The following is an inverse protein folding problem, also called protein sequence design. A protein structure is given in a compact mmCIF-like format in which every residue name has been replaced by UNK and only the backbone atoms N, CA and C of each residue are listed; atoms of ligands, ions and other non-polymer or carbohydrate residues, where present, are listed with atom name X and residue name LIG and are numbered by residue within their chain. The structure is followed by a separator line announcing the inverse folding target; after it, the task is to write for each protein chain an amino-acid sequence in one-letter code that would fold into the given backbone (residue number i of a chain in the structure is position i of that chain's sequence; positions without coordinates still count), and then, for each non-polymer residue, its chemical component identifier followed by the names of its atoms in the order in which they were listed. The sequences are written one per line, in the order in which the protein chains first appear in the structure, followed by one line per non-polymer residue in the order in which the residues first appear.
data_IF_628504794594
#
_entry.id   IF_628504794594
#
_cell.length_a   1.000
_cell.length_b   1.000
_cell.length_c   1.000
_cell.angle_alpha   90.00
_cell.angle_beta   90.00
_cell.angle_gamma   90.00
#
_symmetry.space_group_name_H-M   'P 1'
#
loop_
_entity.id
_entity.type
_entity.pdbx_description
1 polymer ?
#
# COMPACT_ATOMS: atom_id res chain seq x y z
N UNK A 1 14.08 -38.28 23.48
CA UNK A 1 13.55 -37.08 22.30
C UNK A 1 14.43 -36.29 22.18
N UNK A 2 16.44 -36.21 22.52
CA UNK A 2 16.87 -35.30 22.87
C UNK A 2 17.99 -34.99 21.68
N UNK A 3 18.47 -35.58 20.83
CA UNK A 3 19.65 -35.98 19.87
C UNK A 3 19.25 -34.49 18.62
N UNK A 4 17.89 -34.55 18.10
CA UNK A 4 17.51 -33.97 16.92
C UNK A 4 17.93 -32.54 17.08
N UNK A 5 17.59 -32.00 18.75
CA UNK A 5 17.98 -30.67 19.22
C UNK A 5 19.16 -29.76 18.72
N UNK A 6 19.72 -30.79 19.40
CA UNK A 6 21.62 -30.87 19.41
C UNK A 6 22.60 -30.47 18.25
N UNK A 7 21.94 -31.11 16.96
CA UNK A 7 22.10 -30.97 15.70
C UNK A 7 21.74 -29.94 15.18
N UNK A 8 21.04 -29.22 14.97
CA UNK A 8 19.87 -28.16 14.65
C UNK A 8 20.69 -26.63 15.28
N UNK A 9 21.22 -27.02 16.57
CA UNK A 9 21.90 -25.97 16.88
C UNK A 9 22.96 -25.37 16.50
N UNK A 10 24.01 -26.58 16.24
CA UNK A 10 25.12 -26.43 15.39
C UNK A 10 25.41 -26.36 14.19
N UNK A 11 23.97 -26.56 13.49
CA UNK A 11 23.83 -26.04 12.26
C UNK A 11 23.50 -24.31 11.81
N UNK A 12 22.67 -23.90 12.94
CA UNK A 12 22.24 -22.83 13.39
C UNK A 12 23.47 -21.52 13.46
N UNK A 13 24.78 -22.35 14.42
CA UNK A 13 25.69 -21.34 14.59
C UNK A 13 26.62 -21.63 13.37
N UNK A 14 26.81 -22.46 12.96
CA UNK A 14 27.77 -22.46 11.53
C UNK A 14 27.27 -21.84 10.42
N UNK A 15 25.66 -21.53 10.28
CA UNK A 15 24.59 -21.04 9.45
C UNK A 15 25.57 -19.17 9.63
N UNK A 16 25.51 -19.03 10.77
CA UNK A 16 25.80 -17.28 11.41
C UNK A 16 27.09 -17.24 11.53
N UNK A 17 27.92 -18.27 11.58
CA UNK A 17 29.57 -17.97 11.04
C UNK A 17 29.74 -17.51 9.68
N UNK A 18 29.11 -18.36 8.74
CA UNK A 18 29.07 -17.80 7.19
C UNK A 18 28.30 -16.71 6.84
N UNK A 19 27.11 -16.59 7.57
CA UNK A 19 26.80 -15.03 7.28
C UNK A 19 27.46 -13.86 7.58
N UNK A 20 28.39 -14.28 8.69
CA UNK A 20 29.74 -12.60 9.03
C UNK A 20 30.25 -13.25 8.28
N UNK A 21 31.14 -14.25 7.66
CA UNK A 21 31.79 -14.23 6.61
C UNK A 21 31.51 -13.72 5.25
N UNK A 22 30.20 -13.96 5.38
CA UNK A 22 30.09 -13.12 3.79
C UNK A 22 29.53 -12.13 3.97
N UNK A 23 29.46 -11.30 4.93
CA UNK A 23 29.38 -9.74 5.17
C UNK A 23 30.61 -9.30 5.51
N UNK A 24 31.57 -9.58 6.12
CA UNK A 24 32.79 -9.07 5.77
C UNK A 24 33.22 -9.25 4.23
N UNK A 25 33.47 -10.09 3.43
CA UNK A 25 33.65 -10.49 2.33
C UNK A 25 32.99 -9.26 0.95
N UNK A 26 31.71 -9.00 1.36
CA UNK A 26 30.98 -7.85 0.67
C UNK A 26 31.14 -6.33 1.45
N UNK A 27 32.23 -5.84 2.13
CA UNK A 27 32.52 -5.40 3.57
C UNK A 27 30.83 -4.81 3.46
N UNK A 28 30.07 -5.14 4.00
CA UNK A 28 28.67 -5.34 4.90
C UNK A 28 28.69 -4.61 6.12
N UNK A 29 27.96 -4.23 6.60
CA UNK A 29 27.77 -3.90 8.20
C UNK A 29 26.42 -4.97 8.76
N UNK A 30 25.61 -4.87 7.74
CA UNK A 30 24.08 -5.58 8.44
C UNK A 30 23.75 -6.90 7.02
N UNK A 31 23.22 -7.74 7.46
CA UNK A 31 22.55 -9.07 7.03
C UNK A 31 21.86 -7.93 5.71
N UNK A 32 21.09 -7.21 6.05
CA UNK A 32 20.36 -6.75 4.77
C UNK A 32 21.27 -6.39 3.74
N UNK A 33 22.41 -6.02 3.79
CA UNK A 33 23.47 -5.63 2.64
C UNK A 33 23.81 -7.04 1.69
N UNK A 34 23.75 -8.43 2.13
CA UNK A 34 23.92 -9.62 1.26
C UNK A 34 22.81 -9.45 0.61
N UNK A 35 21.76 -8.65 0.55
CA UNK A 35 20.33 -9.04 -0.09
C UNK A 35 20.63 -8.63 -1.59
N UNK A 36 22.09 -7.45 -1.79
CA UNK A 36 22.55 -7.27 -2.87
C UNK A 36 23.00 -7.90 -3.69
N UNK A 37 23.75 -8.97 -3.23
CA UNK A 37 24.34 -10.17 -4.00
C UNK A 37 23.61 -11.36 -4.19
N UNK A 38 22.25 -11.73 -3.76
CA UNK A 38 21.99 -12.54 -3.92
C UNK A 38 20.91 -12.31 -4.70
N UNK A 39 20.40 -12.93 -5.32
CA UNK A 39 19.21 -13.45 -6.61
C UNK A 39 17.85 -13.50 -6.04
N UNK A 40 17.21 -12.80 -6.50
CA UNK A 40 15.35 -13.18 -5.73
C UNK A 40 14.86 -13.79 -6.47
N UNK A 41 13.69 -14.61 -6.17
CA UNK A 41 12.67 -15.17 -7.28
C UNK A 41 12.24 -14.20 -8.37
N UNK A 42 12.34 -13.35 -7.81
CA UNK A 42 11.28 -12.56 -9.42
C UNK A 42 12.01 -11.78 -10.21
N UNK A 43 13.36 -11.91 -10.03
CA UNK A 43 14.25 -11.05 -10.57
C UNK A 43 14.35 -10.07 -9.56
N UNK A 44 16.24 -9.35 -10.00
CA UNK A 44 16.72 -8.48 -9.35
C UNK A 44 17.10 -8.75 -7.75
N UNK A 45 17.82 -7.88 -7.05
CA UNK A 45 17.84 -8.71 -6.00
C UNK A 45 17.62 -8.99 -4.75
N UNK A 46 17.42 -9.40 -3.75
CA UNK A 46 16.80 -10.38 -2.92
C UNK A 46 15.90 -9.41 -1.86
N UNK A 47 14.69 -9.35 -1.32
CA UNK A 47 14.56 -8.30 -0.38
C UNK A 47 15.02 -9.07 1.41
N UNK A 48 14.69 -8.14 1.86
CA UNK A 48 14.73 -8.86 3.00
C UNK A 48 14.31 -9.27 4.13
N UNK A 49 12.77 -9.25 4.17
CA UNK A 49 12.03 -9.97 4.10
C UNK A 49 12.23 -11.75 3.85
N UNK A 50 12.42 -11.61 2.58
CA UNK A 50 12.72 -12.89 1.55
C UNK A 50 13.69 -13.89 2.58
N UNK A 51 15.20 -13.03 2.76
CA UNK A 51 16.07 -13.76 3.48
C UNK A 51 16.04 -14.04 4.76
N UNK A 52 15.48 -13.00 5.48
CA UNK A 52 14.87 -13.38 6.80
C UNK A 52 13.80 -14.46 7.10
N UNK A 53 12.79 -14.54 6.10
CA UNK A 53 12.16 -16.18 5.67
C UNK A 53 13.01 -17.25 5.00
N UNK A 54 14.04 -17.00 4.31
CA UNK A 54 15.07 -18.48 3.83
C UNK A 54 15.73 -18.65 5.06
N UNK A 55 16.12 -17.81 5.77
CA UNK A 55 16.85 -18.31 6.82
C UNK A 55 16.35 -19.06 8.01
N UNK A 56 14.89 -19.30 8.05
CA UNK A 56 13.98 -20.23 8.95
C UNK A 56 13.05 -21.18 8.48
N UNK A 57 13.20 -20.99 6.90
CA UNK A 57 12.07 -22.40 6.31
C UNK A 57 13.20 -23.35 5.76
N UNK A 58 13.95 -22.36 4.93
CA UNK A 58 15.10 -23.50 3.97
C UNK A 58 16.72 -23.09 4.38
N UNK A 59 17.27 -23.35 5.43
CA UNK A 59 18.64 -23.02 5.96
C UNK A 59 19.46 -23.26 5.03
N UNK A 60 19.48 -24.67 4.02
CA UNK A 60 19.83 -25.16 3.77
C UNK A 60 20.34 -24.98 2.30
N UNK A 61 19.51 -24.15 1.29
CA UNK A 61 19.24 -23.54 0.20
C UNK A 61 20.06 -21.81 0.46
N UNK A 62 19.52 -21.46 1.29
CA UNK A 62 20.53 -20.00 1.70
C UNK A 62 21.57 -20.61 2.14
N UNK A 63 22.42 -21.31 2.54
CA UNK A 63 23.65 -21.79 2.40
C UNK A 63 24.63 -22.00 1.31
N UNK A 64 23.86 -22.89 0.43
CA UNK A 64 24.33 -22.63 -1.05
C UNK A 64 23.96 -21.58 -2.38
N UNK A 65 23.28 -21.12 -1.78
CA UNK A 65 23.43 -19.96 -2.61
C UNK A 65 24.82 -18.56 -2.02
N UNK A 66 24.70 -18.44 -0.73
CA UNK A 66 25.72 -17.74 -0.14
C UNK A 66 26.89 -18.25 -0.31
N UNK A 67 27.66 -19.21 -0.35
CA UNK A 67 28.76 -19.88 -0.69
C UNK A 67 28.84 -19.29 -2.09
N UNK A 68 28.11 -20.38 -3.27
CA UNK A 68 28.02 -19.87 -4.84
C UNK A 68 28.14 -18.33 -5.13
N UNK A 69 27.07 -17.55 -4.85
CA UNK A 69 27.12 -15.99 -5.04
C UNK A 69 28.47 -15.04 -4.24
N UNK A 70 28.65 -15.56 -3.10
CA UNK A 70 29.71 -14.81 -2.25
C UNK A 70 30.71 -15.34 -1.96
N UNK A 71 30.97 -16.63 -1.50
CA UNK A 71 32.03 -16.87 -1.02
C UNK A 71 32.94 -17.59 -1.81
N UNK A 72 32.32 -17.86 -2.90
CA UNK A 72 33.24 -18.45 -4.12
C UNK A 72 33.74 -17.77 -4.80
N UNK A 73 33.45 -16.83 -4.93
CA UNK A 73 33.17 -15.60 -6.09
C UNK A 73 34.31 -14.71 -5.52
N UNK A 74 35.29 -14.32 -6.35
CA UNK A 74 36.18 -13.82 -5.95
C UNK A 74 35.48 -12.40 -6.47
N UNK A 75 34.79 -11.46 -6.31
CA UNK A 75 34.56 -9.94 -6.53
C UNK A 75 32.63 -10.29 -6.83
N UNK A 76 31.89 -10.38 -5.90
CA UNK A 76 30.93 -10.56 -5.76
C UNK A 76 30.10 -9.64 -6.75
N UNK A 77 29.54 -9.92 -7.33
CA UNK A 77 28.67 -8.93 -8.22
C UNK A 77 26.85 -7.95 -7.51
N UNK A 78 26.60 -7.30 -7.58
CA UNK A 78 25.76 -6.31 -6.94
C UNK A 78 24.65 -6.65 -7.88
N UNK A 79 23.13 -6.85 -8.06
CA UNK A 79 22.31 -7.19 -8.57
C UNK A 79 21.82 -6.37 -8.53
N UNK A 80 21.67 -5.20 -9.96
CA UNK A 80 20.90 -4.70 -9.80
C UNK A 80 19.03 -4.94 -10.06
N UNK A 81 18.64 -3.73 -9.15
CA UNK A 81 17.33 -4.09 -9.02
C UNK A 81 16.20 -4.35 -10.43
N UNK A 82 15.44 -5.37 -10.04
CA UNK A 82 14.50 -5.54 -11.35
C UNK A 82 14.03 -3.97 -11.78
N UNK A 83 14.16 -3.75 -13.39
CA UNK A 83 13.58 -2.74 -13.56
C UNK A 83 11.94 -2.87 -13.61
N UNK A 84 11.72 -1.47 -13.55
CA UNK A 84 10.56 -1.55 -12.89
C UNK A 84 9.31 -0.89 -14.33
N UNK A 85 8.47 -2.02 -14.25
CA UNK A 85 7.11 -2.17 -15.31
C UNK A 85 7.67 -0.21 -16.23
N UNK A 86 7.66 -0.35 -17.27
CA UNK A 86 7.51 1.44 -18.02
C UNK A 86 6.66 2.07 -17.45
N UNK A 87 6.85 3.09 -16.42
CA UNK A 87 5.15 3.88 -16.01
C UNK A 87 4.33 4.32 -17.55
N UNK A 88 4.19 3.97 -18.44
CA UNK A 88 3.41 3.89 -19.22
C UNK A 88 2.20 3.92 -18.80
N UNK A 89 1.51 5.41 -18.69
CA UNK A 89 0.35 6.26 -18.24
C UNK A 89 -0.80 5.46 -19.38
N UNK A 90 -1.46 4.32 -18.74
CA UNK A 90 -2.64 3.98 -19.39
C UNK A 90 -3.48 5.17 -19.99
N UNK A 91 -3.49 6.60 -19.76
CA UNK A 91 -3.70 7.63 -19.70
C UNK A 91 -4.82 7.49 -20.49
N UNK A 92 -6.03 7.02 -20.44
CA UNK A 92 -7.47 6.68 -20.62
C UNK A 92 -7.42 8.63 -21.98
N UNK A 93 -7.48 8.71 -22.72
CA UNK A 93 -7.08 9.68 -23.85
C UNK A 93 -8.69 10.56 -23.82
N UNK A 94 -9.66 9.45 -23.17
CA UNK A 94 -10.75 10.06 -23.07
C UNK A 94 -11.45 10.88 -21.44
N UNK A 95 -9.94 11.10 -20.60
CA UNK A 95 -10.61 11.64 -19.79
C UNK A 95 -10.55 13.32 -19.76
N UNK A 96 -11.83 13.93 -19.33
CA UNK A 96 -12.20 14.63 -19.21
C UNK A 96 -11.92 15.15 -17.71
N UNK A 97 -10.95 16.18 -17.60
CA UNK A 97 -10.21 16.80 -17.04
C UNK A 97 -11.78 17.94 -16.23
N UNK A 98 -12.68 17.97 -15.37
CA UNK A 98 -13.45 18.74 -15.15
C UNK A 98 -12.99 19.74 -13.79
N UNK A 99 -12.45 20.97 -13.82
CA UNK A 99 -12.22 21.37 -12.97
C UNK A 99 -13.42 22.00 -11.83
N UNK A 100 -12.87 22.39 -11.22
CA UNK A 100 -14.07 23.02 -9.85
C UNK A 100 -15.75 24.07 -10.82
N UNK A 101 -14.66 24.41 -11.58
CA UNK A 101 -16.00 25.81 -12.14
C UNK A 101 -16.61 25.18 -12.81
N UNK A 102 -15.98 23.76 -13.78
CA UNK A 102 -16.96 23.33 -14.45
C UNK A 102 -17.94 22.15 -14.28
N UNK A 103 -17.54 22.08 -12.85
CA UNK A 103 -18.91 21.10 -12.29
C UNK A 103 -19.74 21.96 -11.40
N UNK A 104 -19.53 23.54 -11.32
CA UNK A 104 -20.30 24.27 -10.83
C UNK A 104 -20.99 24.74 -11.92
N UNK A 105 -20.74 24.90 -12.94
CA UNK A 105 -21.65 24.86 -14.41
C UNK A 105 -22.00 23.98 -14.60
N UNK A 106 -21.85 22.86 -14.73
CA UNK A 106 -22.92 21.62 -14.80
C UNK A 106 -24.38 21.97 -13.50
N UNK A 107 -23.85 21.57 -12.45
CA UNK A 107 -24.76 22.00 -11.18
C UNK A 107 -25.59 22.53 -11.50
N UNK A 108 -25.30 24.22 -12.04
CA UNK A 108 -26.23 24.81 -12.61
C UNK A 108 -27.77 24.79 -13.34
N UNK A 109 -26.71 24.14 -14.48
CA UNK A 109 -27.46 23.75 -16.01
C UNK A 109 -28.61 22.80 -15.42
N UNK A 110 -28.17 21.62 -14.72
CA UNK A 110 -28.91 20.24 -13.96
C UNK A 110 -30.00 20.80 -13.07
N UNK A 111 -29.60 22.62 -12.18
CA UNK A 111 -30.70 23.03 -11.40
C UNK A 111 -32.22 23.36 -12.54
N UNK A 112 -31.27 24.60 -13.63
CA UNK A 112 -32.23 25.04 -14.62
C UNK A 112 -33.29 23.72 -14.99
N UNK A 113 -32.63 22.70 -15.70
CA UNK A 113 -33.60 21.92 -16.61
C UNK A 113 -34.08 20.99 -15.43
N UNK A 114 -33.62 21.41 -14.00
CA UNK A 114 -34.59 19.82 -13.32
C UNK A 114 -34.17 19.00 -12.90
N UNK A 115 -33.09 18.14 -13.59
CA UNK A 115 -32.67 17.21 -13.59
C UNK A 115 -32.11 16.67 -12.10
N UNK A 116 -33.06 16.17 -11.56
CA UNK A 116 -32.64 15.95 -9.78
C UNK A 116 -31.08 14.71 -10.16
N UNK A 117 -31.07 13.96 -11.21
CA UNK A 117 -29.89 12.86 -11.44
C UNK A 117 -28.50 13.29 -11.19
N UNK A 118 -28.79 14.63 -12.16
CA UNK A 118 -27.26 14.65 -12.07
C UNK A 118 -27.18 15.58 -10.94
N UNK A 119 -27.92 16.41 -10.27
CA UNK A 119 -27.26 16.66 -9.11
C UNK A 119 -27.20 16.06 -7.91
N UNK A 120 -27.88 15.27 -7.35
CA UNK A 120 -27.38 14.09 -6.77
C UNK A 120 -26.33 13.47 -6.99
N UNK A 121 -26.13 13.26 -7.96
CA UNK A 121 -24.28 12.72 -8.15
C UNK A 121 -23.35 13.56 -8.44
N UNK A 122 -23.41 15.02 -8.79
CA UNK A 122 -22.47 15.92 -8.92
C UNK A 122 -22.47 16.81 -7.78
N UNK A 123 -23.30 16.78 -7.04
CA UNK A 123 -23.96 18.13 -5.85
C UNK A 123 -22.37 17.80 -5.05
N UNK A 124 -21.71 18.96 -4.51
CA UNK A 124 -20.76 18.55 -3.34
C UNK A 124 -21.63 17.85 -2.48
N UNK A 125 -20.66 16.68 -1.86
CA UNK A 125 -21.38 16.07 -0.73
C UNK A 125 -20.48 16.95 0.28
N UNK A 126 -21.00 17.72 1.14
CA UNK A 126 -20.39 18.23 1.94
C UNK A 126 -19.82 17.15 3.07
N UNK A 127 -18.51 16.49 3.91
CA UNK A 127 -18.53 15.57 4.47
C UNK A 127 -19.94 16.08 6.23
N UNK A 128 -20.33 14.99 6.54
CA UNK A 128 -20.98 15.04 8.19
C UNK A 128 -20.58 16.34 8.94
N UNK A 129 -19.45 16.20 9.23
CA UNK A 129 -18.40 17.64 10.01
C UNK A 129 -18.62 18.74 9.80
N UNK A 130 -18.96 18.69 8.45
CA UNK A 130 -18.59 20.40 7.79
C UNK A 130 -20.29 20.77 7.85
N UNK A 131 -21.49 20.03 7.45
CA UNK A 131 -22.96 20.39 7.63
C UNK A 131 -23.34 20.53 9.02
N UNK A 132 -22.46 19.87 9.69
CA UNK A 132 -23.22 20.14 11.12
C UNK A 132 -22.65 21.24 11.83
N UNK A 133 -21.32 21.36 11.43
CA UNK A 133 -21.38 23.22 12.11
C UNK A 133 -21.59 24.36 10.93
N UNK A 134 -22.33 23.68 10.11
CA UNK A 134 -22.92 24.87 9.05
C UNK A 134 -24.05 24.84 9.48
N UNK A 135 -24.53 24.27 9.90
CA UNK A 135 -26.17 24.02 10.80
C UNK A 135 -26.09 25.00 11.91
N UNK A 136 -25.06 24.34 12.74
CA UNK A 136 -25.07 25.08 14.43
C UNK A 136 -25.00 26.44 13.78
N UNK A 137 -24.14 27.38 12.97
CA UNK A 137 -24.18 28.33 12.56
C UNK A 137 -25.39 28.88 12.08
N UNK A 138 -25.67 28.30 10.94
CA UNK A 138 -27.55 28.65 10.81
C UNK A 138 -28.00 29.00 12.06
N UNK A 139 -28.45 28.44 12.89
CA UNK A 139 -29.53 28.43 13.99
C UNK A 139 -29.03 29.16 15.10
N UNK A 140 -27.62 29.58 15.14
CA UNK A 140 -27.27 30.37 15.98
C UNK A 140 -27.21 32.04 15.25
N UNK A 141 -27.63 32.33 14.07
CA UNK A 141 -27.67 33.25 13.55
C UNK A 141 -29.11 33.56 13.18
N UNK A 142 -30.05 32.97 14.08
CA UNK A 142 -31.39 32.63 13.17
C UNK A 142 -31.80 32.50 11.84
N UNK A 143 -31.18 31.94 11.28
CA UNK A 143 -31.28 31.39 9.60
C UNK A 143 -31.64 30.35 9.47
N UNK A 144 -32.99 29.97 8.87
CA UNK A 144 -33.84 28.62 8.51
C UNK A 144 -33.11 27.69 7.52
N UNK A 145 -32.23 27.25 7.04
CA UNK A 145 -31.83 26.69 5.75
C UNK A 145 -32.67 25.19 5.58
N UNK A 146 -33.99 25.55 5.16
CA UNK A 146 -34.31 24.10 4.44
C UNK A 146 -33.67 23.07 3.82
N UNK A 147 -32.80 23.82 2.89
CA UNK A 147 -31.71 22.72 1.94
C UNK A 147 -30.38 22.27 3.03
N UNK A 148 -29.94 23.31 3.78
CA UNK A 148 -29.02 22.53 4.57
C UNK A 148 -29.41 21.54 5.49
N UNK A 149 -30.55 21.65 6.29
CA UNK A 149 -31.48 20.41 7.00
C UNK A 149 -31.74 19.27 6.41
N UNK A 150 -32.04 19.37 4.81
CA UNK A 150 -31.98 18.29 3.50
C UNK A 150 -30.80 17.25 3.76
N UNK A 151 -29.98 18.38 3.76
CA UNK A 151 -28.79 17.68 3.30
C UNK A 151 -27.80 16.91 4.60
N UNK A 152 -28.31 17.61 5.28
CA UNK A 152 -27.48 16.63 6.85
C UNK A 152 -28.47 15.75 7.45
N UNK A 153 -29.95 15.26 6.98
CA UNK A 153 -30.50 14.59 6.78
C UNK A 153 -30.27 13.47 6.42
N UNK A 154 -30.03 13.95 5.02
CA UNK A 154 -29.26 12.81 3.93
C UNK A 154 -27.95 11.83 4.30
N UNK A 155 -26.93 12.87 4.74
CA UNK A 155 -25.52 12.62 5.37
C UNK A 155 -25.80 11.51 6.23
N UNK A 156 -26.53 12.12 7.38
CA UNK A 156 -26.51 11.29 8.12
C UNK A 156 -27.49 9.74 7.86
N UNK A 157 -28.70 9.42 7.39
CA UNK A 157 -28.96 8.37 6.86
C UNK A 157 -28.49 7.82 5.72
N UNK A 158 -27.03 8.31 4.78
CA UNK A 158 -25.79 7.33 3.90
C UNK A 158 -24.85 6.91 5.21
N UNK A 159 -24.33 7.70 6.21
CA UNK A 159 -23.60 7.13 7.15
C UNK A 159 -24.03 5.96 8.41
N UNK A 160 -25.43 5.84 8.38
CA UNK A 160 -26.22 5.05 9.10
C UNK A 160 -26.08 3.61 8.22
N UNK A 161 -26.62 3.86 6.86
CA UNK A 161 -26.91 2.94 5.97
C UNK A 161 -25.51 2.11 6.04
N UNK A 162 -24.17 2.64 5.74
CA UNK A 162 -22.72 2.09 5.99
C UNK A 162 -22.34 1.27 6.89
N UNK A 163 -23.27 0.85 8.00
CA UNK A 163 -23.11 0.31 9.35
C UNK A 163 -23.93 -0.91 9.09
N UNK A 164 -25.03 -0.96 8.40
CA UNK A 164 -25.81 -2.28 8.24
C UNK A 164 -25.39 -3.33 7.05
N UNK A 165 -24.45 -3.06 6.50
CA UNK A 165 -23.94 -4.53 5.28
C UNK A 165 -22.99 -5.17 6.00
N UNK A 166 -23.66 -6.40 6.82
CA UNK A 166 -22.94 -7.46 6.55
C UNK A 166 -22.14 -7.99 5.46
N UNK A 167 -20.81 -8.05 6.03
CA UNK A 167 -19.94 -9.08 4.66
C UNK A 167 -19.76 -10.70 4.22
N UNK A 168 -20.61 -10.42 3.70
CA UNK A 168 -20.65 -11.80 2.50
C UNK A 168 -19.33 -11.89 2.08
N UNK A 169 -18.27 -13.03 3.16
CA UNK A 169 -16.81 -13.21 2.26
C UNK A 169 -17.57 -14.35 1.77
N UNK A 170 -17.17 -14.19 0.15
CA UNK A 170 -16.77 -15.95 -0.77
C UNK A 170 -15.39 -15.33 -1.37
#
# INVERSE_FOLDING_TARGET
MGFMAVEQSNINEEVEKLILKAIRKVCGDKENDLCRYLPGPSGGYMHHFTLKKMKSAAPEQFLKMLKTFILESDSPRAINPKPRAPRGSKKRRDFINFTKTDIERVLELARQVGDKDLLARFSPKKPLPSLKRELIRSIRNGIVSVELWNAYVEAVRTNASSLDSPQSFV
#
